data_IF_254028583608
#
_entry.id   IF_254028583608
#
_cell.length_a   1.000
_cell.length_b   1.000
_cell.length_c   1.000
_cell.angle_alpha   90.00
_cell.angle_beta   90.00
_cell.angle_gamma   90.00
#
_symmetry.space_group_name_H-M   'P 1'
#
loop_
_entity.id
_entity.type
_entity.pdbx_description
1 polymer ?
#
# COMPACT_ATOMS: atom_id res chain seq x y z
N UNK A 1 0.98 20.02 -1.35
CA UNK A 1 0.62 18.69 -2.48
C UNK A 1 0.92 17.15 -1.64
N UNK A 2 0.08 16.71 -1.88
CA UNK A 2 0.96 15.24 -1.56
C UNK A 2 1.69 14.89 -2.46
N UNK A 3 2.83 13.86 -2.16
CA UNK A 3 4.41 13.69 -2.84
C UNK A 3 4.17 11.93 -3.27
N UNK A 4 3.76 11.37 -4.52
CA UNK A 4 3.09 10.10 -4.76
C UNK A 4 4.67 8.98 -5.13
N UNK A 5 5.19 7.91 -4.80
CA UNK A 5 6.04 7.29 -5.48
C UNK A 5 5.60 5.72 -5.04
N UNK A 6 6.14 5.20 -6.46
CA UNK A 6 5.71 3.56 -6.25
C UNK A 6 5.73 2.70 -5.16
N UNK A 7 4.27 2.16 -5.32
CA UNK A 7 4.13 1.37 -4.22
C UNK A 7 4.43 0.10 -4.02
N UNK A 8 5.65 -0.17 -3.35
CA UNK A 8 6.42 -1.40 -3.34
C UNK A 8 6.37 -1.93 -1.79
N UNK A 9 5.28 -3.35 -1.48
CA UNK A 9 5.64 -3.23 0.14
C UNK A 9 5.42 -5.13 -0.33
N UNK A 10 5.14 -5.61 0.72
CA UNK A 10 4.45 -6.84 1.27
C UNK A 10 2.73 -6.96 0.99
N UNK A 11 1.95 -8.16 0.82
CA UNK A 11 0.84 -7.80 1.32
C UNK A 11 0.55 -7.21 2.40
N UNK A 12 -0.25 -6.59 2.63
CA UNK A 12 -0.96 -6.53 3.70
C UNK A 12 -2.25 -7.05 4.43
N UNK A 13 -2.98 -7.70 3.09
CA UNK A 13 -3.92 -8.38 3.55
C UNK A 13 -3.29 -10.10 4.08
N UNK A 14 -2.19 -10.33 3.83
CA UNK A 14 -1.62 -11.49 4.44
C UNK A 14 -1.04 -11.20 5.57
N UNK A 15 -0.55 -10.29 6.09
CA UNK A 15 0.12 -9.68 7.34
C UNK A 15 -0.87 -10.04 8.06
N UNK A 16 -1.96 -9.34 7.74
CA UNK A 16 -3.52 -9.53 7.97
C UNK A 16 -4.36 -10.74 8.81
N UNK A 17 -3.69 -11.25 7.79
CA UNK A 17 -4.02 -12.96 8.29
C UNK A 17 -2.89 -13.50 9.22
N UNK A 18 -1.74 -13.27 9.68
CA UNK A 18 -0.82 -13.50 10.34
C UNK A 18 0.23 -14.00 9.55
N UNK A 19 0.35 -13.89 7.97
CA UNK A 19 1.71 -14.62 7.48
C UNK A 19 2.64 -13.29 7.14
N UNK A 20 3.50 -13.99 6.48
CA UNK A 20 4.74 -13.43 6.16
C UNK A 20 4.47 -11.86 5.50
N UNK A 21 3.52 -12.14 4.95
CA UNK A 21 3.19 -10.91 4.00
C UNK A 21 4.34 -10.80 2.03
N UNK A 22 5.01 -12.45 2.04
CA UNK A 22 5.51 -12.51 1.06
C UNK A 22 6.85 -11.33 0.87
N UNK A 23 7.41 -11.39 -0.57
CA UNK A 23 8.61 -10.82 -1.27
C UNK A 23 7.64 -9.43 -1.35
N UNK A 24 8.62 -8.51 -0.79
CA UNK A 24 8.48 -7.26 -1.68
C UNK A 24 8.31 -6.79 -3.09
N UNK A 25 6.75 -6.55 -3.53
CA UNK A 25 6.70 -6.47 -4.84
C UNK A 25 5.95 -5.01 -5.42
N UNK A 26 6.08 -4.55 -6.38
CA UNK A 26 5.52 -3.56 -7.34
C UNK A 26 3.75 -3.70 -7.45
N UNK A 27 2.89 -3.25 -6.74
CA UNK A 27 1.27 -3.38 -6.60
C UNK A 27 0.96 -2.78 -8.13
N UNK A 28 -0.18 -3.39 -8.80
CA UNK A 28 -0.90 -2.48 -10.13
C UNK A 28 -2.62 -2.89 -9.45
N UNK A 29 -3.52 -2.00 -10.28
CA UNK A 29 -4.07 -1.95 -10.28
C UNK A 29 -5.61 -3.08 -11.01
N UNK A 30 -5.72 -3.79 -10.18
CA UNK A 30 -6.45 -5.26 -11.02
C UNK A 30 -6.89 -4.98 -12.55
N UNK A 31 -7.85 -3.80 -12.17
CA UNK A 31 -8.63 -3.52 -13.51
C UNK A 31 -8.03 -2.88 -14.97
N UNK A 32 -7.21 -2.09 -14.85
CA UNK A 32 -6.33 -1.38 -15.91
C UNK A 32 -4.62 -1.82 -16.00
N UNK A 33 -4.22 -2.88 -14.77
CA UNK A 33 -2.78 -3.54 -14.84
C UNK A 33 -1.81 -2.43 -14.79
N UNK A 34 -2.29 -0.87 -14.63
CA UNK A 34 -1.68 0.27 -14.27
C UNK A 34 -0.89 0.21 -12.63
N UNK A 35 0.86 0.54 -12.43
CA UNK A 35 1.48 0.71 -11.46
C UNK A 35 0.38 1.43 -10.50
N UNK A 36 0.41 1.05 -9.11
CA UNK A 36 -0.40 1.74 -8.22
C UNK A 36 0.87 2.44 -7.04
N UNK A 37 0.45 3.66 -7.05
CA UNK A 37 1.65 5.05 -6.37
C UNK A 37 1.11 5.12 -5.19
N UNK A 38 1.66 5.35 -3.83
CA UNK A 38 1.08 5.76 -2.89
C UNK A 38 1.29 6.99 -2.55
N UNK A 39 0.64 7.65 -1.84
CA UNK A 39 0.50 9.55 -1.31
C UNK A 39 1.15 9.61 0.50
N UNK A 40 1.91 10.35 0.56
CA UNK A 40 1.61 10.84 2.11
C UNK A 40 0.64 11.58 3.08
N UNK A 41 -0.57 11.21 1.90
CA UNK A 41 -1.69 12.05 2.07
C UNK A 41 -2.84 10.30 2.45
N UNK A 42 -1.76 9.09 2.31
CA UNK A 42 -2.82 7.96 2.42
C UNK A 42 -3.68 7.63 1.53
N UNK A 43 -3.52 8.01 0.22
CA UNK A 43 -4.08 7.89 -1.25
C UNK A 43 -3.21 6.84 -1.73
N UNK A 44 -4.13 5.64 -2.63
CA UNK A 44 -3.37 5.11 -3.59
C UNK A 44 -3.64 5.99 -4.42
N UNK A 45 -2.69 6.04 -5.64
CA UNK A 45 -3.61 6.63 -7.40
C UNK A 45 -2.38 5.29 -8.75
N UNK A 46 -3.79 5.07 -9.12
CA UNK A 46 -3.07 4.53 -10.62
C UNK A 46 -2.59 5.30 -11.15
N UNK A 47 -1.70 4.65 -12.08
CA UNK A 47 -0.69 5.31 -13.01
C UNK A 47 -1.81 5.91 -14.40
N UNK A 48 -2.30 4.70 -14.69
CA UNK A 48 -3.27 4.57 -15.82
C UNK A 48 -4.33 5.23 -16.26
N UNK A 49 -4.63 4.97 -15.30
CA UNK A 49 -6.15 5.32 -14.80
C UNK A 49 -6.59 6.89 -14.21
N UNK A 50 -5.75 6.75 -13.17
CA UNK A 50 -6.03 7.82 -12.94
C UNK A 50 -6.85 7.78 -11.49
N UNK A 51 -7.50 6.58 -11.27
CA UNK A 51 -8.42 6.20 -10.05
C UNK A 51 -7.93 6.50 -9.09
N UNK A 52 -7.87 7.40 -7.87
CA UNK A 52 -7.42 8.04 -6.90
C UNK A 52 -8.03 7.61 -5.49
N UNK A 53 -8.23 6.97 -4.36
CA UNK A 53 -9.04 6.81 -3.54
C UNK A 53 -7.61 6.58 -2.00
N UNK A 54 -8.63 6.42 -1.03
CA UNK A 54 -7.75 6.54 0.48
C UNK A 54 -7.49 5.07 0.49
N UNK A 55 -6.22 4.55 0.81
CA UNK A 55 -5.81 3.01 1.20
C UNK A 55 -6.81 2.53 1.70
N UNK A 56 -7.89 2.59 3.24
CA UNK A 56 -9.26 2.21 3.64
C UNK A 56 -9.72 1.50 2.86
N UNK A 57 -10.05 1.72 1.29
CA UNK A 57 -11.32 1.62 0.03
C UNK A 57 -10.61 0.70 -0.44
N UNK A 58 -9.81 0.14 -0.63
CA UNK A 58 -8.44 -0.62 -1.33
C UNK A 58 -8.37 -1.98 -0.69
N UNK A 59 -8.85 -3.25 -1.56
CA UNK A 59 -8.50 -4.53 -1.19
C UNK A 59 -6.83 -4.61 -1.82
N UNK A 60 -6.68 -5.86 -1.05
CA UNK A 60 -5.11 -6.86 -1.51
C UNK A 60 -5.38 -8.53 -2.07
N UNK A 61 -4.94 -8.41 -3.20
CA UNK A 61 -4.47 -10.00 -3.83
C UNK A 61 -3.11 -10.14 -3.83
N UNK A 62 -2.62 -11.41 -3.44
CA UNK A 62 -1.19 -11.69 -3.78
C UNK A 62 -1.10 -12.45 -4.99
N UNK A 63 -0.79 -12.47 -6.39
CA UNK A 63 -0.70 -13.14 -7.44
C UNK A 63 -0.18 -14.80 -6.87
N UNK A 64 -0.47 -14.93 -7.29
CA UNK A 64 -0.49 -16.97 -6.85
C UNK A 64 -0.29 -17.61 -5.61
N UNK A 65 -1.07 -16.67 -4.39
CA UNK A 65 -1.07 -17.44 -3.25
C UNK A 65 -2.64 -17.22 -2.89
N UNK A 66 -3.01 -16.25 -3.66
CA UNK A 66 -4.93 -15.28 -3.07
C UNK A 66 -5.86 -15.37 -4.81
N UNK A 67 -6.70 -15.67 -4.85
CA UNK A 67 -7.59 -15.06 -5.68
C UNK A 67 -8.71 -14.28 -4.99
N UNK A 68 -8.85 -13.94 -3.87
CA UNK A 68 -9.82 -13.54 -3.48
C UNK A 68 -9.36 -11.47 -3.00
N UNK A 69 -9.82 -10.88 -3.24
CA UNK A 69 -9.33 -9.23 -2.70
C UNK A 69 -10.37 -9.29 -1.08
N UNK A 70 -8.67 -9.41 -0.41
CA UNK A 70 -9.13 -9.11 1.28
C UNK A 70 -9.07 -7.72 1.44
N UNK A 71 -9.54 -7.15 2.67
CA UNK A 71 -9.63 -6.08 3.49
C UNK A 71 -7.51 -5.98 4.30
N UNK A 72 -7.12 -4.96 4.77
CA UNK A 72 -6.34 -5.07 5.56
C UNK A 72 -6.77 -3.98 7.04
N UNK A 73 -5.85 -4.08 7.88
CA UNK A 73 -5.95 -2.82 8.61
C UNK A 73 -5.21 -1.94 8.52
N UNK A 74 -4.63 -0.52 9.47
CA UNK A 74 -4.19 0.49 9.21
C UNK A 74 -2.90 -0.27 9.94
N UNK A 75 -2.91 -0.80 10.74
CA UNK A 75 -1.76 -1.60 11.75
C UNK A 75 -0.96 -2.51 10.94
N UNK A 76 -1.76 -3.11 10.08
CA UNK A 76 -1.24 -3.93 9.29
C UNK A 76 -0.61 -3.59 7.74
N UNK A 77 -1.32 -2.69 7.72
CA UNK A 77 -0.40 -1.67 6.40
C UNK A 77 0.83 -1.13 6.85
N UNK A 78 0.57 -0.33 8.55
CA UNK A 78 1.77 -0.18 8.66
C UNK A 78 2.87 -0.72 8.36
N UNK A 79 2.78 -2.34 9.29
CA UNK A 79 3.90 -3.04 9.31
C UNK A 79 4.21 -3.45 7.46
N UNK A 80 3.10 -3.41 7.07
CA UNK A 80 3.62 -3.71 5.43
C UNK A 80 4.52 -2.82 4.73
N UNK A 81 4.22 -1.82 5.33
CA UNK A 81 5.22 -0.65 4.53
C UNK A 81 6.38 0.09 6.14
N UNK A 82 6.60 -0.71 6.65
CA UNK A 82 7.82 -0.64 7.23
C UNK A 82 8.86 -1.66 6.56
N UNK A 83 8.42 -2.39 5.79
CA UNK A 83 9.60 -3.47 4.94
C UNK A 83 9.50 -3.05 3.73
N UNK A 84 8.79 -1.87 2.98
CA UNK A 84 9.69 -0.95 1.87
C UNK A 84 10.57 -0.24 2.51
N UNK A 85 11.75 -0.86 3.06
CA UNK A 85 12.72 0.13 2.67
C UNK A 85 13.18 0.89 1.64
N UNK A 86 12.85 0.78 0.27
CA UNK A 86 12.91 1.66 -0.88
C UNK A 86 12.04 2.97 -0.70
N UNK A 87 10.96 2.96 -0.06
CA UNK A 87 9.95 3.77 -0.24
C UNK A 87 10.62 4.83 1.30
N UNK A 88 11.00 4.49 2.23
CA UNK A 88 11.53 5.22 3.19
C UNK A 88 12.94 5.63 2.78
N UNK A 89 13.33 5.02 1.38
CA UNK A 89 15.04 5.68 1.30
C UNK A 89 14.64 6.84 0.08
N UNK A 90 13.93 6.84 -0.46
CA UNK A 90 13.47 7.28 -1.69
C UNK A 90 12.37 9.17 -1.82
N UNK A 91 11.70 8.33 -0.75
CA UNK A 91 10.26 9.41 -0.25
C UNK A 91 10.79 9.93 1.39
N UNK A 92 12.13 9.27 2.09
CA UNK A 92 12.73 9.89 3.23
C UNK A 92 11.59 9.71 4.57
N UNK A 93 12.22 10.04 5.55
CA UNK A 93 11.26 9.77 7.21
C UNK A 93 10.09 10.63 7.58
N UNK A 94 10.09 12.28 7.09
CA UNK A 94 9.33 12.78 7.02
C UNK A 94 7.71 12.02 6.36
N UNK A 95 7.85 11.97 4.93
CA UNK A 95 7.25 11.58 3.90
C UNK A 95 6.23 10.03 5.43
N UNK A 96 7.20 9.19 5.27
CA UNK A 96 6.54 7.93 6.03
C UNK A 96 5.59 8.19 7.17
N UNK A 97 5.82 9.26 8.39
CA UNK A 97 5.80 9.61 9.26
C UNK A 97 4.13 10.22 8.99
N UNK A 98 3.93 11.28 8.08
CA UNK A 98 2.80 12.00 7.36
C UNK A 98 1.75 10.78 6.91
N UNK A 99 2.48 9.78 5.80
CA UNK A 99 1.50 8.79 5.28
C UNK A 99 0.90 8.12 7.03
N UNK A 100 1.84 7.78 7.93
CA UNK A 100 1.37 6.98 8.67
C UNK A 100 0.10 7.48 9.82
N UNK A 101 0.30 9.40 9.99
CA UNK A 101 -0.63 9.73 10.46
C UNK A 101 -1.80 9.58 10.23
N UNK A 102 -1.44 9.88 8.07
CA UNK A 102 -2.59 10.30 7.32
C UNK A 102 -3.46 8.81 7.45
N UNK A 103 -3.28 7.47 7.51
CA UNK A 103 -4.11 6.32 7.80
C UNK A 103 -4.99 6.53 8.78
N UNK A 104 -5.45 6.92 9.48
CA UNK A 104 -6.52 6.89 10.46
C UNK A 104 -6.51 5.85 11.42
N UNK A 105 -7.56 5.94 12.29
CA UNK A 105 -7.42 4.83 13.60
C UNK A 105 -8.38 3.93 12.80
N UNK A 106 -7.84 2.66 13.36
CA UNK A 106 -8.66 0.96 12.79
C UNK A 106 -9.70 1.46 11.70
N UNK A 107 -9.70 0.62 10.38
CA UNK A 107 -10.21 0.62 9.33
C UNK A 107 -10.52 -0.81 9.10
#
# INVERSE_FOLDING_TARGET
>A
MATYYDLKIRCPACIADGESGGAVSQWYHNNCGGKIQIGDDANYKCIKCNYSSHIKNWRYAHEGYHTDYRPTTSAHFANAISTAGQVASVAGKQWLITLLENLGDDW
#
